data_IF_966933656299
#
_entry.id   IF_966933656299
#
_cell.length_a   1.000
_cell.length_b   1.000
_cell.length_c   1.000
_cell.angle_alpha   90.00
_cell.angle_beta   90.00
_cell.angle_gamma   90.00
#
_symmetry.space_group_name_H-M   'P 1'
#
loop_
_entity.id
_entity.type
_entity.pdbx_description
1 polymer ?
#
# COMPACT_ATOMS: atom_id res chain seq x y z
N UNK A 1 8.43 -3.88 -7.02
CA UNK A 1 9.18 -3.20 -6.32
C UNK A 1 9.16 -3.56 -4.66
N UNK A 2 9.97 -2.69 -3.93
CA UNK A 2 9.55 -3.35 -2.74
C UNK A 2 9.78 -1.80 -2.49
N UNK A 3 8.55 -1.69 -1.61
CA UNK A 3 8.25 0.25 -0.96
C UNK A 3 8.33 -0.39 0.64
N UNK A 4 8.97 0.87 1.62
CA UNK A 4 8.69 0.96 3.14
C UNK A 4 7.39 1.58 3.09
N UNK A 5 6.92 0.66 4.89
CA UNK A 5 5.77 0.83 5.30
C UNK A 5 5.68 2.57 5.75
N UNK A 6 6.70 2.92 5.34
CA UNK A 6 7.12 4.10 6.12
C UNK A 6 6.66 5.11 4.70
N UNK A 7 6.56 4.83 3.35
CA UNK A 7 6.13 5.60 2.37
C UNK A 7 4.78 6.20 2.06
N UNK A 8 4.68 7.23 1.16
CA UNK A 8 3.20 7.51 0.99
C UNK A 8 2.08 6.22 0.94
N UNK A 9 2.91 5.14 -0.19
CA UNK A 9 2.49 3.84 -0.69
C UNK A 9 1.90 3.07 0.53
N UNK A 10 2.92 2.87 1.28
CA UNK A 10 2.67 1.83 2.35
C UNK A 10 1.77 2.14 3.18
N UNK A 11 1.71 3.33 3.93
CA UNK A 11 0.64 4.41 4.67
C UNK A 11 -0.84 4.02 4.04
N UNK A 12 -0.68 3.98 2.70
CA UNK A 12 -1.77 4.03 2.21
C UNK A 12 -3.12 2.77 2.38
N UNK A 13 -1.88 1.91 2.10
CA UNK A 13 -2.70 0.29 2.02
C UNK A 13 -2.37 -0.53 3.00
N UNK A 14 -1.69 0.15 4.62
CA UNK A 14 -1.31 -0.46 5.59
C UNK A 14 -2.82 -0.82 6.44
N UNK A 15 -3.51 -1.86 6.52
CA UNK A 15 -4.60 -2.48 7.34
C UNK A 15 -5.31 -2.72 6.55
N UNK A 16 -5.67 -2.08 5.09
CA UNK A 16 -6.58 -2.86 3.92
C UNK A 16 -6.37 -3.88 3.44
N UNK A 17 -7.87 -4.39 2.79
CA UNK A 17 -8.08 -5.49 2.46
C UNK A 17 -7.37 -5.90 0.90
N UNK A 18 -7.84 -7.37 0.10
CA UNK A 18 -8.25 -7.36 -0.97
C UNK A 18 -9.43 -6.66 -1.68
N UNK A 19 -9.50 -6.27 -2.67
CA UNK A 19 -11.11 -5.50 -3.49
C UNK A 19 -10.56 -4.42 -3.05
N UNK A 20 -10.13 -3.62 -2.00
CA UNK A 20 -9.99 -2.16 -1.32
C UNK A 20 -9.40 -1.37 -2.07
N UNK A 21 -9.81 -0.24 -2.27
CA UNK A 21 -9.17 0.71 -3.22
C UNK A 21 -8.76 2.28 -2.31
N UNK A 22 -7.77 2.27 -2.84
CA UNK A 22 -7.02 4.08 -2.14
C UNK A 22 -6.43 5.38 -2.73
N UNK A 23 -6.13 6.16 -2.19
CA UNK A 23 -5.27 6.83 -3.23
C UNK A 23 -4.09 7.38 -2.20
N UNK A 24 -2.89 7.49 -2.66
CA UNK A 24 -1.75 8.05 -2.28
C UNK A 24 -0.97 9.40 -3.04
N UNK A 25 -0.45 10.27 -2.29
CA UNK A 25 0.20 11.24 -3.33
C UNK A 25 1.94 11.10 -3.30
N UNK A 26 2.40 10.83 -4.23
CA UNK A 26 3.62 11.02 -4.37
C UNK A 26 4.26 11.85 -4.24
N UNK A 27 6.11 11.91 -3.88
CA UNK A 27 7.13 13.22 -3.40
C UNK A 27 6.96 14.45 -3.95
N UNK A 28 6.60 13.68 -5.57
CA UNK A 28 6.31 15.21 -7.08
C UNK A 28 5.24 15.68 -6.75
N UNK A 29 4.14 15.33 -5.86
CA UNK A 29 3.15 16.10 -5.84
C UNK A 29 1.81 15.19 -6.74
N UNK A 30 1.68 14.37 -7.33
CA UNK A 30 0.90 13.74 -7.98
C UNK A 30 -0.08 12.70 -7.34
N UNK A 31 -1.19 12.53 -7.34
CA UNK A 31 -1.95 11.75 -6.89
C UNK A 31 -2.31 10.27 -7.67
N UNK A 32 -2.10 8.97 -7.34
CA UNK A 32 -2.70 7.98 -7.75
C UNK A 32 -3.54 7.74 -6.99
N UNK A 33 -4.82 7.06 -7.50
CA UNK A 33 -5.33 5.77 -7.37
C UNK A 33 -5.10 4.15 -7.42
N UNK A 34 -5.29 3.67 -6.58
CA UNK A 34 -4.60 2.34 -6.42
C UNK A 34 -5.83 1.20 -5.64
N UNK A 35 -5.79 0.28 -6.07
CA UNK A 35 -6.59 -1.32 -5.96
C UNK A 35 -5.51 -2.20 -5.64
N UNK A 36 -5.86 -3.24 -4.41
CA UNK A 36 -5.35 -3.54 -3.47
C UNK A 36 -6.12 -5.36 -4.26
N UNK A 37 -4.99 -5.58 -5.50
CA UNK A 37 -5.73 -7.00 -5.73
C UNK A 37 -5.97 -8.23 -5.35
N UNK A 38 -4.06 -8.09 -4.27
CA UNK A 38 -3.94 -9.50 -3.49
C UNK A 38 -3.25 -9.13 -2.21
N UNK A 39 -3.57 -9.84 -1.14
CA UNK A 39 -2.94 -9.32 -0.05
C UNK A 39 -2.37 -10.79 0.58
N UNK A 40 -0.63 -10.87 1.00
CA UNK A 40 -0.06 -12.35 1.39
C UNK A 40 -0.25 -11.40 2.60
N UNK A 41 -0.15 -11.71 3.46
CA UNK A 41 0.45 -11.45 5.10
C UNK A 41 1.69 -12.24 5.17
N UNK A 42 2.73 -10.94 5.62
CA UNK A 42 4.31 -11.21 6.32
C UNK A 42 4.20 -12.33 7.46
N UNK A 43 4.25 -13.80 7.50
CA UNK A 43 4.60 -14.46 8.51
C UNK A 43 5.41 -14.26 8.76
N UNK A 44 5.39 -13.77 10.28
CA UNK A 44 6.87 -13.66 11.10
C UNK A 44 7.16 -14.25 12.09
N UNK A 45 6.15 -15.53 11.72
CA UNK A 45 6.33 -16.78 12.76
C UNK A 45 7.93 -18.01 12.26
N UNK A 46 8.43 -17.22 13.45
CA UNK A 46 9.89 -17.94 13.70
C UNK A 46 9.63 -18.64 14.42
#
# INVERSE_FOLDING_TARGET
>A
DVYSESSPLGKSILGRKSGESTTYTAPNGKTFEVEILEVTPFDASL
#
